data_IF_391668722979
#
_entry.id   IF_391668722979
#
_cell.length_a   1.000
_cell.length_b   1.000
_cell.length_c   1.000
_cell.angle_alpha   90.00
_cell.angle_beta   90.00
_cell.angle_gamma   90.00
#
_symmetry.space_group_name_H-M   'P 1'
#
loop_
_entity.id
_entity.type
_entity.pdbx_description
1 polymer ?
#
# COMPACT_ATOMS: atom_id res chain seq x y z
N UNK A 1 3.77 0.53 15.92
CA UNK A 1 5.07 0.32 14.82
C UNK A 1 4.59 -1.65 14.59
N UNK A 2 3.76 -1.53 13.37
CA UNK A 2 3.78 -3.02 12.60
C UNK A 2 4.85 -3.98 12.65
N UNK A 3 4.55 -4.86 12.43
CA UNK A 3 6.10 -6.27 12.47
C UNK A 3 5.84 -6.95 10.93
N UNK A 4 5.13 -6.42 10.32
CA UNK A 4 4.63 -6.86 8.75
C UNK A 4 3.08 -6.34 8.66
N UNK A 5 3.00 -5.48 7.89
CA UNK A 5 1.65 -5.18 7.07
C UNK A 5 1.63 -4.74 5.32
N UNK A 6 0.66 -5.19 4.84
CA UNK A 6 0.58 -5.26 3.81
C UNK A 6 0.83 -4.04 2.52
N UNK A 7 0.00 -2.83 3.82
CA UNK A 7 -0.84 -1.95 3.56
C UNK A 7 -1.27 -1.03 4.58
N UNK A 8 -0.38 -0.31 5.58
CA UNK A 8 -0.64 0.24 6.48
C UNK A 8 -1.32 1.62 6.57
N UNK A 9 -2.63 1.49 6.34
CA UNK A 9 -3.76 2.34 5.84
C UNK A 9 -4.30 3.85 6.87
N UNK A 10 -4.10 2.77 7.97
CA UNK A 10 -3.89 3.92 9.39
C UNK A 10 -2.60 4.98 9.04
N UNK A 11 -1.81 4.52 8.36
CA UNK A 11 -0.64 5.69 8.25
C UNK A 11 -0.89 6.97 6.96
N UNK A 12 -2.17 6.15 6.46
CA UNK A 12 -2.12 7.15 5.08
C UNK A 12 -3.28 7.76 5.70
N UNK A 13 -4.51 7.64 6.41
CA UNK A 13 -5.04 8.36 7.59
C UNK A 13 -4.46 9.23 8.31
N UNK A 14 -3.75 8.97 9.15
CA UNK A 14 -3.13 10.29 9.81
C UNK A 14 -2.20 11.20 9.36
N UNK A 15 -1.57 10.76 7.87
CA UNK A 15 -1.10 12.11 6.75
C UNK A 15 -2.67 12.76 6.98
N UNK A 16 -3.61 12.47 5.85
CA UNK A 16 -4.86 13.38 5.92
C UNK A 16 -5.01 13.90 6.86
N UNK A 17 -5.41 13.30 8.27
CA UNK A 17 -5.67 14.44 9.37
C UNK A 17 -4.79 15.13 9.77
N UNK A 18 -3.22 15.11 9.48
CA UNK A 18 -2.34 16.01 10.05
C UNK A 18 -2.53 17.29 8.99
N UNK A 19 -3.35 17.57 8.23
CA UNK A 19 -3.16 18.54 6.72
C UNK A 19 -3.27 19.92 7.21
N UNK A 20 -2.87 20.10 8.84
CA UNK A 20 -2.91 21.76 9.21
C UNK A 20 -1.98 21.63 10.03
N UNK A 21 -1.70 20.72 11.09
CA UNK A 21 -0.96 20.45 12.11
C UNK A 21 0.56 19.55 12.10
N UNK A 22 0.81 19.61 10.58
CA UNK A 22 2.20 18.69 10.19
C UNK A 22 2.60 17.68 11.27
N UNK A 23 2.02 16.68 11.86
CA UNK A 23 2.27 15.73 12.31
C UNK A 23 3.54 15.22 11.69
N UNK A 24 4.33 14.85 12.62
CA UNK A 24 5.50 13.72 11.87
C UNK A 24 5.37 12.20 12.29
N UNK A 25 4.66 11.75 10.99
CA UNK A 25 4.95 9.71 10.98
C UNK A 25 6.07 9.17 11.22
N UNK A 26 6.10 8.34 12.53
CA UNK A 26 7.23 7.15 12.16
C UNK A 26 6.49 6.36 12.47
N UNK A 27 7.08 5.45 10.97
CA UNK A 27 7.27 4.05 10.67
C UNK A 27 8.02 3.66 10.63
N UNK A 28 7.64 1.74 10.56
CA UNK A 28 8.48 1.08 10.92
C UNK A 28 9.04 0.21 8.86
N UNK A 29 9.99 0.38 8.57
CA UNK A 29 10.77 0.19 7.56
C UNK A 29 10.13 -0.94 6.65
N UNK A 30 9.58 -2.15 7.62
CA UNK A 30 8.65 -3.40 6.89
C UNK A 30 7.72 -3.14 7.01
N UNK A 31 7.17 -1.76 7.00
CA UNK A 31 6.06 -1.26 6.54
C UNK A 31 5.72 -1.85 5.15
N UNK A 32 4.74 -1.91 3.95
CA UNK A 32 4.55 -1.54 2.88
C UNK A 32 4.11 -0.56 2.40
N UNK A 33 3.23 0.60 3.36
CA UNK A 33 3.15 1.81 3.57
C UNK A 33 4.85 2.78 3.23
N UNK A 34 5.31 2.34 3.87
CA UNK A 34 6.75 2.69 3.80
C UNK A 34 7.73 2.38 2.35
N UNK A 35 7.36 2.18 1.42
CA UNK A 35 7.70 2.19 0.00
C UNK A 35 7.27 3.71 -0.31
N UNK A 36 5.99 3.76 -0.47
CA UNK A 36 4.95 4.81 -0.70
C UNK A 36 5.24 6.05 0.15
N UNK A 37 5.26 6.08 1.46
CA UNK A 37 5.35 7.32 2.36
C UNK A 37 6.71 7.49 2.55
N UNK A 38 8.16 6.57 2.67
CA UNK A 38 9.37 6.92 3.13
C UNK A 38 10.09 8.22 2.95
N UNK A 39 9.69 8.69 1.81
CA UNK A 39 10.27 10.60 1.63
C UNK A 39 9.38 11.15 2.33
N UNK A 40 8.43 11.05 2.95
CA UNK A 40 7.68 11.84 4.22
C UNK A 40 7.35 11.27 5.19
N UNK A 41 8.12 10.57 6.14
CA UNK A 41 8.20 9.78 7.28
C UNK A 41 9.52 9.24 8.14
N UNK A 42 9.59 9.18 9.51
CA UNK A 42 10.93 8.84 10.13
C UNK A 42 10.53 6.91 10.02
N UNK A 43 11.42 6.38 9.17
CA UNK A 43 11.80 5.24 9.11
C UNK A 43 12.23 4.91 10.83
N UNK A 44 12.04 3.59 10.90
CA UNK A 44 12.65 2.95 12.17
C UNK A 44 12.11 1.45 12.12
N UNK A 45 13.64 0.87 12.07
CA UNK A 45 13.58 -0.46 12.58
C UNK A 45 12.77 -0.63 13.96
N UNK A 46 11.66 -1.67 14.24
CA UNK A 46 10.84 -1.93 15.00
C UNK A 46 11.63 -2.27 16.51
N UNK A 47 12.59 -3.43 15.91
CA UNK A 47 13.91 -4.59 16.68
C UNK A 47 14.48 -3.50 17.57
N UNK A 48 14.87 -2.46 17.23
CA UNK A 48 15.98 -1.21 17.67
C UNK A 48 15.19 -0.90 18.67
N UNK A 49 15.05 -0.89 19.89
CA UNK A 49 13.94 -0.10 20.48
C UNK A 49 15.00 1.09 20.91
N UNK A 50 16.50 1.00 21.02
CA UNK A 50 17.13 2.04 21.40
C UNK A 50 17.01 3.14 20.13
N UNK A 51 17.12 2.91 19.04
CA UNK A 51 17.19 3.92 17.97
C UNK A 51 15.97 4.06 17.77
N UNK A 52 14.91 3.23 18.00
CA UNK A 52 12.94 3.64 18.07
C UNK A 52 12.76 4.82 19.01
N UNK A 53 13.45 4.71 20.11
CA UNK A 53 12.83 5.76 21.23
C UNK A 53 14.05 7.11 20.82
N UNK A 54 15.10 7.22 20.22
CA UNK A 54 15.78 8.21 19.74
C UNK A 54 15.09 8.76 18.71
N UNK A 55 14.17 8.05 17.16
CA UNK A 55 13.64 8.31 16.42
C UNK A 55 12.30 9.26 16.77
N UNK A 56 11.87 8.55 18.32
CA UNK A 56 10.97 9.28 18.97
C UNK A 56 10.98 10.60 19.54
N UNK A 57 12.38 10.91 20.12
CA UNK A 57 12.37 12.50 20.81
C UNK A 57 12.73 13.27 19.38
N UNK A 58 13.64 12.79 18.27
CA UNK A 58 13.88 13.64 16.94
C UNK A 58 12.92 14.06 15.91
N UNK A 59 11.79 13.19 16.11
CA UNK A 59 9.73 13.75 15.66
C UNK A 59 9.49 14.53 16.69
N UNK A 60 9.74 14.68 17.85
CA UNK A 60 9.00 15.72 18.83
C UNK A 60 9.91 16.63 18.58
N UNK A 61 11.25 17.02 18.92
CA UNK A 61 12.22 18.18 18.43
C UNK A 61 12.07 18.52 16.99
N UNK A 62 11.60 18.07 15.98
CA UNK A 62 11.21 18.51 14.64
C UNK A 62 10.94 19.75 14.80
N UNK A 63 11.51 20.94 13.53
CA UNK A 63 11.36 21.91 13.78
C UNK A 63 10.47 22.53 12.56
N UNK A 64 9.45 22.90 12.89
CA UNK A 64 7.78 23.38 12.17
C UNK A 64 8.36 23.64 10.70
N UNK A 65 9.14 23.77 10.37
CA UNK A 65 9.42 23.44 8.66
C UNK A 65 9.69 22.47 8.09
N UNK A 66 10.55 21.60 8.84
CA UNK A 66 11.15 20.35 8.44
C UNK A 66 9.73 19.58 8.43
N UNK A 67 8.86 19.55 9.64
CA UNK A 67 7.64 18.71 9.48
C UNK A 67 6.94 19.15 8.92
N UNK A 68 6.58 20.60 8.07
CA UNK A 68 5.93 20.73 7.10
C UNK A 68 6.20 20.05 5.68
N UNK A 69 7.68 19.92 5.48
CA UNK A 69 8.03 19.50 4.14
C UNK A 69 8.22 17.81 4.60
N UNK A 70 8.17 17.39 5.49
CA UNK A 70 8.12 16.40 5.91
C UNK A 70 6.32 15.35 5.44
N UNK A 71 5.52 16.67 5.74
CA UNK A 71 4.51 16.42 5.96
C UNK A 71 3.61 16.51 3.98
N UNK A 72 4.52 17.54 3.83
CA UNK A 72 3.87 17.95 1.92
C UNK A 72 4.43 16.50 0.95
N UNK A 73 5.86 15.89 1.44
CA UNK A 73 5.63 14.57 1.00
C UNK A 73 5.13 13.85 0.95
N UNK A 74 4.71 13.25 2.30
CA UNK A 74 3.82 12.37 2.87
C UNK A 74 2.30 12.31 1.88
N UNK A 75 2.24 13.93 2.24
CA UNK A 75 0.52 13.96 1.87
C UNK A 75 0.15 14.06 0.40
N UNK A 76 1.38 14.86 -0.66
CA UNK A 76 1.46 14.66 -1.98
C UNK A 76 1.21 12.89 -2.53
N UNK A 77 1.69 12.22 -2.21
CA UNK A 77 2.17 10.47 -2.24
C UNK A 77 0.11 10.27 -1.95
N UNK A 78 0.10 10.50 -1.50
CA UNK A 78 -1.48 10.17 -0.35
C UNK A 78 -2.78 10.80 -1.47
N UNK A 79 -2.60 11.70 -2.03
CA UNK A 79 -3.69 12.66 -2.60
C UNK A 79 -3.75 11.98 -4.28
N UNK A 80 -2.53 11.48 -4.84
CA UNK A 80 -2.25 11.03 -6.17
C UNK A 80 -2.20 9.81 -5.53
N UNK A 81 -2.27 8.68 -5.28
CA UNK A 81 -1.81 7.55 -5.13
C UNK A 81 -3.21 7.02 -4.54
N UNK A 82 -4.43 6.71 -4.72
CA UNK A 82 -5.55 6.91 -3.79
C UNK A 82 -6.03 5.30 -4.33
N UNK A 83 -6.51 5.08 -3.35
CA UNK A 83 -7.14 3.40 -3.33
C UNK A 83 -8.06 2.96 -4.53
N UNK A 84 -8.37 4.08 -4.54
CA UNK A 84 -9.24 3.57 -6.71
C UNK A 84 -7.77 3.44 -7.39
N UNK A 85 -7.09 4.00 -7.73
CA UNK A 85 -6.04 3.81 -8.38
C UNK A 85 -5.49 2.37 -8.64
N UNK A 86 -5.47 1.97 -6.90
CA UNK A 86 -5.21 0.65 -6.81
C UNK A 86 -5.60 -0.84 -6.74
N UNK A 87 -6.95 -0.49 -6.49
CA UNK A 87 -8.38 -1.17 -7.06
C UNK A 87 -8.21 -1.29 -8.89
N UNK A 88 -8.10 -0.54 -9.22
CA UNK A 88 -8.10 -0.13 -10.89
C UNK A 88 -6.94 -0.90 -11.73
N UNK A 89 -5.45 -0.69 -10.79
CA UNK A 89 -4.08 -2.12 -11.34
C UNK A 89 -4.77 -3.09 -10.66
N UNK A 90 -5.38 -3.55 -9.81
CA UNK A 90 -5.55 -4.92 -9.27
C UNK A 90 -6.39 -5.47 -10.23
N UNK A 91 -7.66 -4.99 -10.27
CA UNK A 91 -9.00 -5.29 -11.52
C UNK A 91 -7.87 -5.55 -12.76
N UNK A 92 -6.92 -4.27 -13.41
CA UNK A 92 -6.31 -4.51 -14.77
C UNK A 92 -5.60 -6.22 -15.23
N UNK A 93 -4.50 -5.97 -13.56
CA UNK A 93 -3.91 -7.43 -13.01
C UNK A 93 -4.67 -8.79 -13.68
N UNK A 94 -5.95 -8.74 -12.95
CA UNK A 94 -6.46 -9.69 -12.65
C UNK A 94 -7.30 -10.08 -14.02
N UNK A 95 -8.01 -9.34 -14.82
CA UNK A 95 -8.33 -9.19 -16.49
C UNK A 95 -7.24 -9.63 -17.16
N UNK A 96 -5.90 -9.24 -17.08
CA UNK A 96 -5.20 -9.51 -18.25
C UNK A 96 -4.35 -11.04 -17.37
N UNK A 97 -4.29 -11.53 -16.36
CA UNK A 97 -4.62 -13.10 -16.40
C UNK A 97 -5.54 -14.38 -16.75
N UNK A 98 -6.70 -13.74 -16.94
CA UNK A 98 -7.87 -14.36 -17.12
C UNK A 98 -7.28 -14.40 -18.84
N UNK A 99 -7.15 -13.31 -19.26
CA UNK A 99 -7.08 -13.17 -20.92
C UNK A 99 -5.59 -13.96 -21.32
N UNK A 100 -4.68 -13.79 -20.83
CA UNK A 100 -3.24 -14.57 -21.05
C UNK A 100 -3.47 -16.03 -20.89
N UNK A 101 -4.57 -16.78 -19.83
CA UNK A 101 -4.92 -18.13 -19.31
C UNK A 101 -6.29 -18.73 -21.03
N UNK A 102 -6.76 -17.69 -21.12
CA UNK A 102 -7.72 -17.74 -22.26
C UNK A 102 -6.71 -18.17 -23.85
N UNK A 103 -5.62 -16.79 -23.98
CA UNK A 103 -4.38 -17.51 -24.66
C UNK A 103 -3.75 -18.61 -24.82
N UNK A 104 -3.28 -18.80 -23.48
CA UNK A 104 -2.75 -20.03 -22.95
C UNK A 104 -3.44 -21.22 -23.67
N UNK A 105 -4.84 -21.45 -22.85
CA UNK A 105 -5.61 -22.54 -23.07
C UNK A 105 -6.39 -23.17 -24.44
N UNK A 106 -6.26 -21.87 -25.46
CA UNK A 106 -6.67 -22.17 -26.71
C UNK A 106 -7.99 -22.61 -26.85
N UNK A 107 -9.28 -21.73 -26.68
CA UNK A 107 -10.41 -21.40 -27.29
C UNK A 107 -10.97 -23.06 -27.55
N UNK A 108 -11.34 -23.74 -26.40
CA UNK A 108 -12.11 -24.84 -26.74
C UNK A 108 -13.38 -24.44 -25.54
N UNK A 109 -14.60 -24.13 -25.99
CA UNK A 109 -15.68 -23.90 -25.18
C UNK A 109 -15.98 -25.50 -24.97
N UNK A 110 -15.72 -25.68 -23.93
CA UNK A 110 -16.71 -27.18 -23.30
C UNK A 110 -18.10 -26.60 -23.55
N UNK A 111 -18.92 -27.47 -24.32
CA UNK A 111 -20.15 -27.44 -24.93
C UNK A 111 -20.47 -28.73 -24.00
N UNK A 112 -21.11 -28.57 -22.97
CA UNK A 112 -22.06 -29.39 -22.33
C UNK A 112 -23.41 -30.01 -23.06
N UNK A 113 -22.83 -30.75 -23.82
CA UNK A 113 -24.03 -31.70 -24.59
C UNK A 113 -24.30 -32.71 -23.88
N UNK A 114 -25.56 -32.84 -22.70
CA UNK A 114 -26.27 -33.83 -22.85
C UNK A 114 -27.14 -34.27 -23.57
N UNK A 115 -26.78 -35.28 -23.81
CA UNK A 115 -28.37 -36.17 -24.99
C UNK A 115 -27.85 -37.77 -24.65
N UNK A 116 -28.56 -38.65 -23.70
CA UNK A 116 -29.06 -39.97 -23.81
C UNK A 116 -29.39 -40.19 -25.36
N UNK A 117 -28.80 -41.64 -25.71
CA UNK A 117 -29.10 -42.69 -26.29
C UNK A 117 -28.39 -44.46 -26.38
N UNK A 118 -28.99 -45.21 -26.33
CA UNK A 118 -28.52 -46.60 -26.52
C UNK A 118 -26.97 -46.99 -26.78
N UNK A 119 -26.89 -48.22 -25.98
CA UNK A 119 -27.29 -49.51 -26.00
C UNK A 119 -26.90 -50.30 -27.58
N UNK A 120 -26.05 -51.00 -27.58
CA UNK A 120 -25.51 -51.87 -28.96
C UNK A 120 -24.18 -52.49 -28.64
#
# INVERSE_FOLDING_TARGET
TSVRDGMNLVAYEYIVCQREKHGVLILSEFAGAAQSLGAGCVQVNPWNVVETAQMIKFALEMKPEERKRFHTYAFEHVTTHDTKAWADDFISTLRDIDDDDYKTTGGQRRTTNSRTAALG
#
